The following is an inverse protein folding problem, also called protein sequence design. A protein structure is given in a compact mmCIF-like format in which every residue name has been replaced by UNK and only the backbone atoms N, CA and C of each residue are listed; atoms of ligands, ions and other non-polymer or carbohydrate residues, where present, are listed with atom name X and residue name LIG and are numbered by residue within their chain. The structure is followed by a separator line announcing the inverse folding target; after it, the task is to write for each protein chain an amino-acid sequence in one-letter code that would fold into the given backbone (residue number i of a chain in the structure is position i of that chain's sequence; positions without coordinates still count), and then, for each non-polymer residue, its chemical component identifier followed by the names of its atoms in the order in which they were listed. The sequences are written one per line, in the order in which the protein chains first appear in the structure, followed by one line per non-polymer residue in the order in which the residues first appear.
data_IF_660145974746
#
_entry.id   IF_660145974746
#
_cell.length_a   1.000
_cell.length_b   1.000
_cell.length_c   1.000
_cell.angle_alpha   90.00
_cell.angle_beta   90.00
_cell.angle_gamma   90.00
#
_symmetry.space_group_name_H-M   'P 1'
#
loop_
_entity.id
_entity.type
_entity.pdbx_description
1 polymer ?
#
# COMPACT_ATOMS: atom_id res chain seq x y z
N UNK A 1 16.29 5.51 2.60
CA UNK A 1 15.61 4.29 1.65
C UNK A 1 15.27 4.08 1.15
N UNK A 2 14.74 3.28 0.39
CA UNK A 2 13.56 2.82 -0.32
C UNK A 2 12.89 1.45 -0.42
N UNK A 3 11.90 1.37 0.77
CA UNK A 3 11.31 0.27 1.32
C UNK A 3 10.15 -0.09 0.76
N UNK A 4 9.54 -1.15 0.41
CA UNK A 4 8.37 -2.18 -0.39
C UNK A 4 7.64 -3.15 0.87
N UNK A 5 6.61 -2.46 1.40
CA UNK A 5 5.69 -3.39 2.02
C UNK A 5 5.15 -4.56 1.37
N UNK A 6 5.44 -5.78 1.53
CA UNK A 6 4.93 -6.65 0.63
C UNK A 6 3.93 -7.62 1.29
N UNK A 7 2.97 -8.37 0.31
CA UNK A 7 1.99 -9.84 1.05
C UNK A 7 3.17 -11.02 1.09
N UNK A 8 2.66 -11.93 1.34
CA UNK A 8 3.09 -13.67 1.09
C UNK A 8 2.18 -14.00 0.48
N UNK A 9 2.71 -15.54 0.07
CA UNK A 9 1.57 -16.07 -0.65
C UNK A 9 -0.10 -16.72 -0.46
N UNK A 10 0.70 -17.29 0.69
CA UNK A 10 -0.59 -17.50 1.29
C UNK A 10 -0.91 -16.37 2.54
N UNK A 11 -2.46 -15.63 2.41
CA UNK A 11 -3.08 -14.21 2.74
C UNK A 11 -4.29 -14.40 3.28
N UNK A 12 -4.49 -13.97 4.55
CA UNK A 12 -6.04 -13.63 4.84
C UNK A 12 -6.57 -12.56 4.35
N UNK A 13 -7.87 -12.24 4.25
CA UNK A 13 -8.59 -11.24 4.49
C UNK A 13 -7.81 -10.11 5.30
N UNK A 14 -6.73 -9.88 6.14
CA UNK A 14 -6.01 -8.86 7.08
C UNK A 14 -5.84 -7.88 6.03
N UNK A 15 -6.21 -6.63 6.29
CA UNK A 15 -5.62 -5.33 5.68
C UNK A 15 -4.44 -4.80 6.39
N UNK A 16 -4.27 -5.22 7.33
CA UNK A 16 -2.65 -4.62 8.39
C UNK A 16 -1.60 -3.81 7.72
N UNK A 17 -1.22 -5.03 6.27
CA UNK A 17 -0.10 -4.19 6.03
C UNK A 17 -0.32 -3.10 4.83
N UNK A 18 -1.66 -2.48 4.74
CA UNK A 18 -1.91 -1.48 3.70
C UNK A 18 -1.86 -0.04 4.98
N UNK A 19 -2.22 -0.48 6.29
CA UNK A 19 -2.23 0.54 7.35
C UNK A 19 -0.48 0.92 7.69
N UNK A 20 0.19 -0.60 7.79
CA UNK A 20 1.79 0.17 8.09
C UNK A 20 2.48 0.86 6.62
N UNK A 21 2.04 0.29 5.72
CA UNK A 21 3.00 1.17 4.53
C UNK A 21 2.68 2.43 3.99
N UNK A 22 1.36 2.82 5.01
CA UNK A 22 0.54 4.50 4.84
C UNK A 22 1.45 4.85 6.07
N UNK A 23 1.59 4.51 7.52
CA UNK A 23 1.88 5.06 8.58
C UNK A 23 2.99 4.99 8.56
N UNK A 24 4.25 4.05 7.97
CA UNK A 24 5.60 4.12 7.69
C UNK A 24 6.12 4.92 6.74
N UNK A 25 5.27 5.92 5.95
CA UNK A 25 5.66 6.52 4.90
C UNK A 25 6.42 5.20 3.67
N UNK A 26 6.47 4.21 3.69
CA UNK A 26 7.13 3.81 2.38
C UNK A 26 7.01 3.90 0.92
N UNK A 27 5.70 4.90 0.69
CA UNK A 27 5.57 5.18 -0.53
C UNK A 27 5.04 4.19 -1.70
N UNK A 28 5.39 2.84 -1.01
CA UNK A 28 4.80 1.42 -2.16
C UNK A 28 4.55 0.35 -1.30
N UNK A 29 3.84 -0.19 -1.88
CA UNK A 29 2.92 -1.57 -1.82
C UNK A 29 2.96 -2.92 -3.11
N UNK A 30 3.62 -3.85 -2.52
CA UNK A 30 3.04 -5.08 -2.96
C UNK A 30 2.19 -5.81 -2.63
N UNK A 31 0.70 -5.86 -3.13
CA UNK A 31 -0.02 -6.65 -2.35
C UNK A 31 -0.89 -7.92 -3.72
N UNK A 32 -0.21 -8.01 -4.23
CA UNK A 32 -0.47 -8.68 -5.32
C UNK A 32 -1.44 -8.51 -6.75
N UNK A 33 -1.89 -9.41 -6.94
CA UNK A 33 -3.11 -9.05 -8.44
C UNK A 33 -4.61 -8.04 -7.91
N UNK A 34 -4.91 -7.67 -8.72
CA UNK A 34 -6.05 -7.02 -8.58
C UNK A 34 -7.27 -8.04 -8.57
N UNK A 35 -6.88 -9.32 -7.87
CA UNK A 35 -7.93 -10.36 -7.88
C UNK A 35 -7.55 -10.91 -6.89
N UNK A 36 -8.98 -12.11 -6.29
CA UNK A 36 -9.02 -12.62 -5.26
C UNK A 36 -9.16 -11.53 -4.24
N UNK A 37 -9.86 -12.38 -2.91
CA UNK A 37 -11.09 -11.26 -1.67
C UNK A 37 -9.47 -10.53 -1.25
N UNK A 38 -8.77 -11.47 -0.54
CA UNK A 38 -7.54 -11.72 0.43
C UNK A 38 -6.70 -10.48 0.16
N UNK A 39 -6.43 -10.56 -1.25
CA UNK A 39 -5.79 -9.29 -1.86
C UNK A 39 -6.66 -8.06 -2.10
N UNK A 40 -8.16 -8.04 -2.49
CA UNK A 40 -8.58 -6.92 -2.92
C UNK A 40 -9.15 -6.33 -1.22
N UNK A 41 -9.04 -6.76 -0.35
CA UNK A 41 -9.24 -6.15 1.16
C UNK A 41 -7.61 -5.38 1.21
N UNK A 42 -6.62 -5.25 1.05
CA UNK A 42 -5.94 -4.70 0.90
C UNK A 42 -5.68 -3.24 -0.05
N UNK A 43 -6.24 -3.43 -1.06
CA UNK A 43 -6.61 -2.04 -1.87
C UNK A 43 -7.51 -1.16 -1.43
N UNK A 44 -8.86 -2.15 -1.22
CA UNK A 44 -9.83 -1.36 -0.46
C UNK A 44 -9.42 -0.98 0.95
N UNK A 45 -8.66 -1.50 1.67
CA UNK A 45 -8.18 -0.54 2.89
C UNK A 45 -7.50 0.50 2.59
N UNK A 46 -6.50 0.76 1.54
CA UNK A 46 -5.71 2.01 0.89
C UNK A 46 -6.52 2.97 0.78
N UNK A 47 -7.96 2.41 -0.15
CA UNK A 47 -9.01 3.46 -0.38
C UNK A 47 -9.63 3.94 0.50
N UNK A 48 -10.13 3.10 1.64
CA UNK A 48 -10.30 3.64 2.71
C UNK A 48 -9.56 4.98 3.46
N UNK A 49 -8.15 4.38 3.74
CA UNK A 49 -7.27 5.36 4.07
C UNK A 49 -7.52 6.58 3.27
N UNK A 50 -7.43 6.41 2.15
CA UNK A 50 -7.21 8.15 1.61
C UNK A 50 -8.16 8.79 1.63
N UNK A 51 -9.78 8.26 1.71
CA UNK A 51 -11.00 8.83 1.89
C UNK A 51 -10.93 9.58 3.66
N UNK A 52 -10.40 8.57 4.09
CA UNK A 52 -10.00 8.72 5.60
C UNK A 52 -9.29 10.27 6.11
N UNK A 53 -8.18 9.91 5.07
CA UNK A 53 -7.06 10.99 5.39
C UNK A 53 -7.31 12.56 4.58
N UNK A 54 -8.28 12.06 3.55
CA UNK A 54 -8.98 13.30 2.60
C UNK A 54 -7.50 14.31 2.33
N UNK A 55 -7.76 15.80 2.25
CA UNK A 55 -6.36 16.80 2.00
C UNK A 55 -5.63 16.40 2.52
N UNK A 56 -5.39 15.45 3.57
CA UNK A 56 -4.12 15.30 4.29
C UNK A 56 -3.33 14.19 3.61
N UNK A 57 -4.06 13.19 2.60
CA UNK A 57 -3.56 12.27 1.79
C UNK A 57 -2.31 12.66 0.52
N UNK A 58 -1.13 11.91 0.12
CA UNK A 58 -0.45 12.60 -0.50
C UNK A 58 -0.20 11.24 -1.84
N UNK A 59 -0.85 11.06 -2.71
CA UNK A 59 -0.23 10.04 -3.91
C UNK A 59 0.88 10.12 -4.28
N UNK A 60 2.45 9.34 -4.11
CA UNK A 60 3.39 9.86 -4.33
C UNK A 60 3.84 10.25 -5.61
N UNK A 61 3.37 10.76 -6.65
CA UNK A 61 3.03 10.02 -8.34
C UNK A 61 4.96 10.84 -8.32
N UNK A 62 5.60 10.39 -9.29
CA UNK A 62 6.65 10.59 -10.20
C UNK A 62 7.56 10.56 -8.81
N UNK A 63 7.59 10.79 -7.36
CA UNK A 63 8.83 11.16 -6.41
C UNK A 63 9.37 9.81 -5.70
N UNK A 64 8.98 8.42 -6.22
CA UNK A 64 9.87 7.47 -6.16
C UNK A 64 10.49 7.03 -7.30
N UNK A 65 11.86 7.31 -6.62
CA UNK A 65 12.95 7.37 -7.66
C UNK A 65 13.73 6.06 -7.42
N UNK A 66 13.46 4.81 -8.37
CA UNK A 66 14.32 3.10 -8.20
C UNK A 66 15.24 3.72 -8.99
N UNK A 67 16.61 3.07 -8.02
CA UNK A 67 17.93 3.11 -8.86
C UNK A 67 18.64 4.64 -8.39
N UNK A 68 20.05 4.64 -8.11
CA UNK A 68 20.95 5.86 -8.61
C UNK A 68 20.19 6.67 -9.66
N UNK A 69 20.63 7.86 -10.08
CA UNK A 69 20.66 8.92 -10.62
C UNK A 69 21.34 8.57 -11.66
#
# INVERSE_FOLDING_TARGET
YNTIMSHRSGETEDSTIADLAVALNCGQIKTGSASRTDRMAKYNQLIRIEEQLGSSAIYPKGKIKFGKK
#
